data_IF_889442384887
#
_entry.id   IF_889442384887
#
_cell.length_a   1.000
_cell.length_b   1.000
_cell.length_c   1.000
_cell.angle_alpha   90.00
_cell.angle_beta   90.00
_cell.angle_gamma   90.00
#
_symmetry.space_group_name_H-M   'P 1'
#
loop_
_entity.id
_entity.type
_entity.pdbx_description
1 polymer ?
#
# COMPACT_ATOMS: atom_id res chain seq x y z
N UNK A 1 -13.28 22.63 49.13
CA UNK A 1 -12.87 22.83 47.72
C UNK A 1 -11.93 21.86 47.19
N UNK A 2 -12.32 21.35 46.41
CA UNK A 2 -11.81 20.26 45.67
C UNK A 2 -11.52 20.20 44.12
N UNK A 3 -9.82 20.53 44.18
CA UNK A 3 -9.34 20.72 42.98
C UNK A 3 -9.75 19.25 42.33
N UNK A 4 -10.51 19.47 41.06
CA UNK A 4 -10.22 18.35 39.88
C UNK A 4 -8.82 18.52 39.20
N UNK A 5 -8.18 17.59 39.43
CA UNK A 5 -7.05 18.18 37.60
C UNK A 5 -7.14 17.03 36.92
N UNK A 6 -7.72 17.43 35.84
CA UNK A 6 -8.00 17.14 34.52
C UNK A 6 -6.69 17.08 34.08
N UNK A 7 -5.79 15.89 33.71
CA UNK A 7 -4.99 15.03 33.67
C UNK A 7 -5.34 15.10 31.92
N UNK A 8 -5.20 15.73 31.30
CA UNK A 8 -5.32 15.92 29.75
C UNK A 8 -4.12 15.22 29.17
N UNK A 9 -4.10 14.21 28.75
CA UNK A 9 -3.30 13.24 28.54
C UNK A 9 -2.56 13.54 27.01
N UNK A 10 -2.07 14.70 26.99
CA UNK A 10 -1.27 15.03 25.44
C UNK A 10 -1.01 13.21 24.90
N UNK A 11 -1.73 12.70 23.93
CA UNK A 11 -1.25 11.16 23.35
C UNK A 11 -0.10 12.06 22.50
N UNK A 12 1.04 11.79 22.74
CA UNK A 12 2.31 11.89 21.75
C UNK A 12 2.47 11.23 20.80
N UNK A 13 1.77 12.46 19.50
CA UNK A 13 1.84 11.65 18.39
C UNK A 13 3.08 11.39 17.58
N UNK A 14 3.31 10.06 17.98
CA UNK A 14 5.12 9.11 17.68
C UNK A 14 4.86 9.20 16.03
N UNK A 15 5.86 10.62 15.58
CA UNK A 15 5.88 10.33 14.31
C UNK A 15 5.92 8.81 13.61
N UNK A 16 5.62 8.48 12.61
CA UNK A 16 6.16 6.79 12.49
C UNK A 16 7.52 7.54 11.42
N UNK A 17 8.27 6.05 11.59
CA UNK A 17 9.71 6.03 11.68
C UNK A 17 9.90 5.39 10.21
N UNK A 18 10.52 6.65 9.03
CA UNK A 18 10.93 5.83 8.37
C UNK A 18 11.95 5.49 8.62
N UNK A 19 12.43 4.24 7.78
CA UNK A 19 13.12 3.09 7.66
C UNK A 19 13.82 3.05 5.95
N UNK A 20 15.06 2.72 5.79
CA UNK A 20 15.80 2.52 5.00
C UNK A 20 15.51 0.80 4.66
N UNK A 21 14.60 0.84 3.68
CA UNK A 21 15.34 -0.84 2.72
C UNK A 21 16.04 -1.37 2.06
N UNK A 22 17.29 -0.20 2.14
CA UNK A 22 18.25 -0.95 1.11
C UNK A 22 19.65 -0.22 2.15
N UNK A 23 20.94 -0.93 2.61
CA UNK A 23 21.90 -0.65 3.22
C UNK A 23 23.21 0.24 2.51
N UNK A 24 23.01 -0.10 1.19
CA UNK A 24 23.71 0.92 -0.14
C UNK A 24 25.23 -0.28 -0.06
N UNK A 25 24.87 -1.19 0.30
CA UNK A 25 25.63 -1.64 0.21
C UNK A 25 26.08 -3.34 -0.47
N UNK A 26 24.89 -4.18 0.09
CA UNK A 26 24.28 -5.84 -0.66
C UNK A 26 22.95 -6.34 -0.51
N UNK A 27 22.58 -6.80 -1.50
CA UNK A 27 20.88 -7.28 -1.02
C UNK A 27 20.58 -7.70 0.23
N UNK A 28 21.01 -7.47 0.79
CA UNK A 28 20.50 -7.96 2.33
C UNK A 28 19.09 -7.79 2.70
N UNK A 29 18.17 -7.94 3.04
CA UNK A 29 16.81 -8.09 3.44
C UNK A 29 15.95 -8.36 1.92
N UNK A 30 16.63 -8.96 0.65
CA UNK A 30 16.16 -8.50 -0.48
C UNK A 30 16.08 -10.15 -0.78
N UNK A 31 15.16 -10.69 -1.95
CA UNK A 31 15.51 -11.87 -2.34
C UNK A 31 15.24 -11.62 -4.02
N UNK A 32 16.21 -12.47 -4.93
CA UNK A 32 15.89 -12.41 -6.47
C UNK A 32 16.95 -13.44 -7.14
N UNK A 33 16.99 -13.27 -8.01
CA UNK A 33 17.34 -14.06 -8.99
C UNK A 33 19.18 -13.68 -9.06
N UNK A 34 20.00 -14.26 -8.56
CA UNK A 34 21.41 -13.49 -8.55
C UNK A 34 22.00 -13.50 -9.60
N UNK A 35 21.56 -13.82 -10.55
CA UNK A 35 22.24 -13.47 -12.05
C UNK A 35 21.67 -12.19 -12.95
N UNK A 36 20.53 -11.69 -12.09
CA UNK A 36 19.95 -10.35 -12.53
C UNK A 36 20.09 -9.29 -11.71
N UNK A 37 20.29 -9.65 -10.45
CA UNK A 37 20.18 -8.37 -9.37
C UNK A 37 21.73 -8.91 -8.81
N UNK A 38 22.21 -7.74 -8.65
CA UNK A 38 23.52 -6.88 -8.24
C UNK A 38 23.73 -5.41 -7.50
N UNK A 39 24.44 -5.30 -6.60
CA UNK A 39 24.82 -3.59 -6.52
C UNK A 39 25.93 -3.29 -6.75
N UNK A 40 25.77 -2.25 -7.44
CA UNK A 40 26.74 -1.32 -8.20
C UNK A 40 26.63 -0.26 -7.61
N UNK A 41 27.83 1.15 -7.21
CA UNK A 41 28.22 2.60 -6.99
C UNK A 41 27.04 2.43 -5.77
N UNK A 42 26.16 2.22 -4.86
CA UNK A 42 25.32 2.46 -3.82
C UNK A 42 24.34 2.31 -4.39
N UNK A 43 23.77 1.92 -5.46
CA UNK A 43 22.27 1.11 -5.86
C UNK A 43 22.08 -0.23 -6.00
N UNK A 44 21.07 -0.78 -5.89
CA UNK A 44 20.36 -1.98 -6.50
C UNK A 44 20.35 -1.65 -8.05
N UNK A 45 21.24 -2.69 -8.63
CA UNK A 45 21.13 -2.68 -9.87
C UNK A 45 20.39 -4.42 -11.00
N UNK A 46 19.10 -4.02 -11.63
CA UNK A 46 18.75 -5.07 -12.50
C UNK A 46 19.16 -4.81 -13.82
N UNK A 47 19.04 -6.05 -14.22
CA UNK A 47 19.85 -6.23 -15.99
C UNK A 47 19.50 -7.49 -16.52
N UNK A 48 19.25 -7.48 -17.84
CA UNK A 48 18.86 -8.35 -18.67
C UNK A 48 19.99 -7.64 -19.88
N UNK A 49 20.18 -8.95 -20.55
CA UNK A 49 21.30 -8.43 -21.51
C UNK A 49 20.79 -9.01 -22.61
N UNK A 50 21.13 -9.47 -23.74
CA UNK A 50 20.47 -10.22 -25.12
C UNK A 50 21.47 -11.67 -24.62
N UNK A 51 22.25 -12.28 -24.33
CA UNK A 51 23.45 -13.45 -23.83
C UNK A 51 22.31 -13.85 -22.10
N UNK A 52 21.74 -13.07 -21.42
CA UNK A 52 21.08 -13.29 -20.11
C UNK A 52 19.83 -12.77 -20.21
N UNK A 53 18.50 -13.28 -21.10
CA UNK A 53 17.59 -12.72 -21.15
C UNK A 53 16.63 -13.42 -20.10
N UNK A 54 15.91 -12.86 -19.65
CA UNK A 54 14.46 -13.42 -18.55
C UNK A 54 13.22 -13.60 -19.59
N UNK A 55 13.36 -15.29 -19.03
CA UNK A 55 11.90 -15.68 -19.77
C UNK A 55 10.57 -15.13 -19.26
N UNK A 56 10.40 -14.21 -18.50
CA UNK A 56 9.09 -14.05 -17.25
C UNK A 56 9.92 -12.59 -17.74
N UNK A 57 8.39 -12.04 -16.68
CA UNK A 57 8.66 -10.75 -15.44
C UNK A 57 9.07 -11.53 -14.26
N UNK A 58 10.28 -10.73 -13.56
CA UNK A 58 11.02 -11.60 -12.06
C UNK A 58 10.99 -10.37 -11.52
N UNK A 59 11.43 -10.51 -10.11
CA UNK A 59 11.16 -9.67 -9.05
C UNK A 59 12.35 -9.69 -8.12
N UNK A 60 12.41 -8.62 -7.72
CA UNK A 60 13.96 -8.66 -6.07
C UNK A 60 12.95 -8.06 -5.29
N UNK A 61 12.26 -9.00 -4.15
CA UNK A 61 11.47 -9.07 -3.57
C UNK A 61 12.13 -8.68 -1.78
N UNK A 62 11.46 -7.56 -1.36
CA UNK A 62 11.79 -7.32 -0.07
C UNK A 62 11.30 -8.34 1.11
N UNK A 63 12.25 -8.38 2.20
CA UNK A 63 11.80 -9.72 2.95
C UNK A 63 11.47 -8.95 4.20
N UNK A 64 11.20 -7.55 4.39
CA UNK A 64 10.49 -7.32 5.65
C UNK A 64 9.25 -7.22 5.99
N UNK A 65 8.33 -8.35 5.14
CA UNK A 65 7.09 -9.02 5.17
C UNK A 65 6.19 -7.86 4.34
N UNK A 66 4.56 -8.18 4.69
CA UNK A 66 3.77 -7.55 4.03
C UNK A 66 3.75 -5.28 4.27
N UNK A 67 3.26 -4.73 3.56
CA UNK A 67 3.15 -3.44 3.46
C UNK A 67 1.17 -3.59 3.37
N UNK A 68 0.74 -2.45 3.63
CA UNK A 68 -0.57 -2.14 3.94
C UNK A 68 -1.02 -0.63 3.54
N UNK A 69 -0.92 0.06 4.81
CA UNK A 69 -0.92 1.77 4.65
C UNK A 69 0.37 1.97 4.12
N UNK A 70 0.94 2.97 3.80
CA UNK A 70 2.31 3.32 3.43
C UNK A 70 2.62 4.00 3.06
N UNK A 71 3.92 4.94 2.36
CA UNK A 71 4.34 5.58 1.56
C UNK A 71 5.75 5.22 1.60
N UNK A 72 6.30 4.73 0.16
CA UNK A 72 7.44 4.45 -0.65
C UNK A 72 8.24 5.30 -1.14
N UNK A 73 8.94 5.43 -1.20
CA UNK A 73 9.91 6.40 -2.28
C UNK A 73 11.05 6.01 -2.65
N UNK A 74 11.83 6.25 -3.44
CA UNK A 74 13.26 5.43 -4.21
C UNK A 74 13.78 6.83 -5.18
N UNK A 75 14.82 6.60 -5.36
CA UNK A 75 15.72 7.14 -6.49
C UNK A 75 15.72 5.92 -7.72
N UNK A 76 15.30 6.10 -8.75
CA UNK A 76 15.08 5.37 -9.89
C UNK A 76 15.52 6.08 -11.57
N UNK A 77 16.23 5.23 -12.19
CA UNK A 77 16.65 5.53 -13.35
C UNK A 77 17.01 4.02 -14.22
N UNK A 78 16.22 4.10 -15.58
CA UNK A 78 16.12 2.90 -16.20
C UNK A 78 16.30 3.17 -17.67
N UNK A 79 16.67 2.05 -18.64
CA UNK A 79 17.31 2.48 -19.79
C UNK A 79 16.63 0.71 -20.65
N UNK A 80 16.31 0.83 -21.78
CA UNK A 80 15.59 -0.08 -22.37
C UNK A 80 14.31 -0.38 -21.94
N UNK A 81 13.94 -1.39 -21.93
CA UNK A 81 12.66 -1.85 -21.47
C UNK A 81 12.16 -1.54 -20.39
N UNK A 82 10.85 -1.85 -19.90
CA UNK A 82 9.76 -1.22 -18.81
C UNK A 82 10.65 -1.82 -17.77
N UNK A 83 9.81 -1.16 -16.01
CA UNK A 83 10.34 -2.19 -14.90
C UNK A 83 9.07 -1.10 -14.47
N UNK A 84 8.93 -1.38 -12.92
CA UNK A 84 8.29 -0.85 -11.80
C UNK A 84 8.35 -1.42 -10.58
N UNK A 85 8.02 -0.66 -9.75
CA UNK A 85 8.26 -1.15 -8.02
C UNK A 85 6.15 -1.70 -7.86
N UNK A 86 6.64 -3.57 -7.43
CA UNK A 86 4.99 -3.52 -7.01
C UNK A 86 4.88 -3.53 -5.64
N UNK A 87 3.56 -3.23 -5.54
CA UNK A 87 3.42 -2.96 -3.90
C UNK A 87 1.70 -3.87 -3.63
N UNK A 88 1.81 -4.34 -1.94
CA UNK A 88 0.60 -4.99 -1.96
C UNK A 88 0.43 -6.70 -2.54
N UNK A 89 1.45 -6.87 -3.22
CA UNK A 89 1.57 -7.94 -4.07
C UNK A 89 1.26 -9.14 -3.46
N UNK A 90 1.00 -10.67 -4.30
CA UNK A 90 0.56 -11.55 -3.77
C UNK A 90 2.01 -12.19 -4.19
N UNK A 91 2.77 -12.97 -3.88
CA UNK A 91 3.77 -13.90 -3.83
C UNK A 91 3.21 -15.23 -4.99
N UNK A 92 3.52 -15.48 -5.87
CA UNK A 92 3.22 -16.72 -6.86
C UNK A 92 4.09 -18.06 -6.67
N UNK A 93 3.52 -18.89 -5.92
CA UNK A 93 4.67 -19.66 -6.30
C UNK A 93 5.06 -19.75 -4.93
N UNK A 94 6.31 -20.10 -4.91
CA UNK A 94 7.52 -20.11 -3.93
C UNK A 94 8.31 -18.38 -4.00
N UNK A 95 8.53 -18.09 -2.73
CA UNK A 95 9.20 -16.77 -2.20
C UNK A 95 10.59 -16.90 -3.57
N UNK A 96 10.99 -17.84 -3.53
CA UNK A 96 12.33 -18.23 -4.37
C UNK A 96 12.06 -18.42 -5.56
N UNK A 97 10.73 -18.04 -6.44
CA UNK A 97 10.17 -18.07 -7.56
C UNK A 97 10.83 -16.99 -8.36
N UNK A 98 10.46 -15.91 -7.10
CA UNK A 98 10.43 -14.28 -7.46
C UNK A 98 9.57 -13.40 -8.24
N UNK A 99 8.14 -14.31 -8.20
CA UNK A 99 6.88 -14.08 -9.08
C UNK A 99 5.74 -13.05 -8.11
N UNK A 100 5.93 -11.88 -8.70
CA UNK A 100 4.44 -11.51 -7.72
C UNK A 100 3.15 -11.18 -8.77
N UNK A 101 2.09 -11.13 -8.05
CA UNK A 101 0.68 -10.33 -8.57
C UNK A 101 0.46 -9.39 -7.58
N UNK A 102 0.45 -8.44 -8.56
CA UNK A 102 -0.64 -6.89 -7.87
C UNK A 102 -0.58 -5.87 -8.60
N UNK A 103 -0.52 -4.38 -7.32
CA UNK A 103 -0.18 -2.79 -8.24
C UNK A 103 1.11 -2.68 -8.30
N UNK A 104 1.16 -2.46 -9.48
CA UNK A 104 2.45 -1.90 -10.06
C UNK A 104 2.62 -0.33 -10.10
N UNK A 105 3.71 0.57 -9.90
CA UNK A 105 3.75 1.87 -10.06
C UNK A 105 5.07 1.89 -10.91
N UNK A 106 4.39 1.89 -13.07
CA UNK A 106 5.18 1.71 -13.79
C UNK A 106 6.47 2.24 -13.96
N UNK A 107 7.21 1.33 -14.06
CA UNK A 107 8.51 2.41 -15.30
C UNK A 107 8.41 2.42 -16.59
N UNK A 108 8.34 3.11 -17.59
CA UNK A 108 8.40 2.87 -18.65
C UNK A 108 8.85 4.02 -19.81
N UNK A 109 9.42 3.62 -20.86
CA UNK A 109 10.14 4.85 -21.82
C UNK A 109 8.94 5.46 -22.61
N UNK A 110 7.78 5.28 -22.38
CA UNK A 110 6.43 6.15 -23.53
C UNK A 110 5.85 6.69 -21.99
N UNK A 111 5.72 8.02 -22.17
CA UNK A 111 5.42 9.19 -20.85
C UNK A 111 3.91 9.02 -20.69
N UNK A 112 3.08 8.07 -21.65
CA UNK A 112 1.98 7.88 -20.91
C UNK A 112 1.83 6.61 -20.00
N UNK A 113 3.04 6.28 -19.67
CA UNK A 113 2.26 5.23 -19.15
C UNK A 113 3.81 4.94 -17.56
N UNK A 114 4.79 6.27 -17.63
CA UNK A 114 5.56 6.46 -17.08
C UNK A 114 4.79 6.90 -15.67
N UNK A 115 4.90 6.14 -14.51
CA UNK A 115 4.51 6.25 -13.16
C UNK A 115 2.87 5.71 -13.00
N UNK A 116 1.87 4.95 -14.11
CA UNK A 116 0.97 4.79 -14.32
C UNK A 116 0.99 3.26 -12.95
N UNK A 117 -0.63 3.36 -13.18
CA UNK A 117 -1.14 2.05 -11.93
C UNK A 117 -1.43 1.03 -13.09
N UNK A 118 -0.55 -0.25 -12.97
CA UNK A 118 -0.94 -1.39 -13.70
C UNK A 118 -1.15 -2.39 -12.77
N UNK A 119 -1.61 -3.53 -12.82
CA UNK A 119 -2.00 -4.59 -12.19
C UNK A 119 -1.28 -5.82 -13.09
N UNK A 120 -0.22 -5.73 -12.27
CA UNK A 120 0.62 -7.76 -12.55
C UNK A 120 0.18 -8.57 -12.46
N UNK A 121 -0.45 -9.45 -13.45
CA UNK A 121 -0.85 -11.25 -13.28
C UNK A 121 -2.28 -10.79 -12.34
N UNK A 122 -2.75 -9.64 -12.26
CA UNK A 122 -3.35 -9.65 -11.33
C UNK A 122 -5.38 -9.15 -12.13
N UNK A 123 -5.71 -10.21 -11.94
CA UNK A 123 -6.78 -10.83 -12.68
C UNK A 123 -6.56 -10.70 -14.51
N UNK A 124 -7.87 -10.15 -14.79
CA UNK A 124 -7.91 -9.33 -16.05
C UNK A 124 -7.39 -7.72 -16.23
N UNK A 125 -7.11 -7.19 -15.31
CA UNK A 125 -6.88 -5.93 -15.35
C UNK A 125 -6.08 -4.92 -16.03
N UNK A 126 -4.54 -5.39 -16.27
CA UNK A 126 -3.78 -4.52 -17.03
C UNK A 126 -3.73 -3.25 -16.85
N UNK A 127 -3.91 -2.21 -17.47
CA UNK A 127 -3.53 -0.87 -17.63
C UNK A 127 -4.97 -0.52 -16.28
N UNK A 128 -4.74 0.23 -15.08
CA UNK A 128 -6.21 0.70 -14.00
C UNK A 128 -5.88 1.86 -13.96
N UNK A 129 -4.90 2.68 -14.58
CA UNK A 129 -5.08 4.34 -14.81
C UNK A 129 -3.49 4.61 -15.62
N UNK A 130 -3.74 5.47 -16.56
CA UNK A 130 -2.45 5.93 -17.40
C UNK A 130 -1.99 7.29 -16.79
N UNK A 131 -0.68 7.28 -16.58
CA UNK A 131 -0.36 8.28 -16.26
C UNK A 131 -1.06 9.63 -16.47
N UNK A 132 -1.63 10.87 -15.67
CA UNK A 132 -2.43 11.64 -15.47
C UNK A 132 -3.97 11.29 -15.01
N UNK A 133 -4.47 10.44 -14.89
CA UNK A 133 -5.54 10.40 -14.46
C UNK A 133 -5.54 10.25 -12.51
N UNK A 134 -6.40 10.59 -12.95
CA UNK A 134 -8.16 10.84 -11.50
C UNK A 134 -8.69 9.71 -12.20
N UNK A 135 -9.12 8.97 -11.56
CA UNK A 135 -9.99 7.57 -11.02
C UNK A 135 -10.14 6.86 -10.04
N UNK A 136 -11.51 6.35 -10.34
CA UNK A 136 -12.20 5.30 -10.17
C UNK A 136 -12.56 3.92 -10.33
N UNK A 137 -11.42 3.12 -10.06
CA UNK A 137 -11.28 1.32 -10.46
C UNK A 137 -12.40 0.65 -9.72
N UNK A 138 -13.55 0.51 -10.57
CA UNK A 138 -14.54 -0.61 -9.80
C UNK A 138 -14.60 -2.07 -9.95
N UNK A 139 -14.02 -2.56 -11.09
CA UNK A 139 -13.73 -3.98 -11.64
C UNK A 139 -12.48 -4.04 -13.16
N UNK A 140 -12.21 -5.23 -13.19
CA UNK A 140 -11.08 -6.20 -14.15
C UNK A 140 -11.29 -4.52 -15.41
N UNK A 141 -12.64 -4.10 -15.90
CA UNK A 141 -12.23 -3.31 -16.76
C UNK A 141 -13.30 -2.27 -16.80
N UNK A 142 -13.80 -1.93 -15.50
CA UNK A 142 -14.68 -1.06 -15.36
C UNK A 142 -13.56 0.13 -14.44
N UNK A 143 -13.45 1.09 -15.01
CA UNK A 143 -12.35 2.16 -14.96
C UNK A 143 -13.30 3.66 -14.78
N UNK A 144 -13.73 4.45 -14.09
CA UNK A 144 -14.08 5.59 -14.57
C UNK A 144 -12.89 6.48 -14.48
N UNK A 145 -12.44 7.24 -14.83
CA UNK A 145 -11.64 8.45 -15.16
C UNK A 145 -12.54 9.47 -14.91
N UNK A 146 -11.85 10.40 -13.52
CA UNK A 146 -12.69 11.29 -12.92
C UNK A 146 -12.04 12.84 -13.14
N UNK A 147 -11.00 12.69 -13.66
CA UNK A 147 -10.29 14.14 -14.05
C UNK A 147 -8.68 13.45 -14.39
N UNK A 148 -7.77 14.71 -14.48
CA UNK A 148 -6.76 14.75 -14.71
C UNK A 148 -5.77 15.06 -13.57
N UNK A 149 -4.52 14.39 -12.95
CA UNK A 149 -3.72 14.97 -11.99
C UNK A 149 -2.19 15.23 -12.61
N UNK A 150 -1.71 15.91 -11.93
CA UNK A 150 0.05 16.41 -12.44
C UNK A 150 -0.12 17.73 -13.80
N UNK A 151 1.00 17.41 -14.07
CA UNK A 151 1.71 17.94 -14.82
C UNK A 151 2.05 17.30 -16.42
N UNK A 152 1.82 17.59 -17.91
CA UNK A 152 2.87 17.00 -18.91
C UNK A 152 4.14 17.28 -19.03
N UNK A 153 4.94 17.66 -17.83
CA UNK A 153 6.54 17.17 -18.37
C UNK A 153 6.61 16.37 -18.43
N UNK A 154 7.93 16.08 -19.17
CA UNK A 154 8.32 15.21 -19.71
C UNK A 154 9.61 14.00 -19.10
N UNK A 155 9.50 13.44 -18.68
CA UNK A 155 10.12 12.28 -17.54
C UNK A 155 11.26 11.67 -18.52
N UNK A 156 12.64 12.34 -18.12
CA UNK A 156 13.48 11.24 -19.16
C UNK A 156 14.36 9.80 -17.90
N UNK A 157 13.67 8.62 -18.45
CA UNK A 157 14.12 7.13 -17.41
C UNK A 157 15.58 7.57 -17.29
N UNK A 158 16.17 7.42 -18.27
CA UNK A 158 17.99 7.68 -18.36
C UNK A 158 18.52 8.43 -16.70
N UNK A 159 17.81 9.58 -16.39
CA UNK A 159 17.93 10.05 -15.32
C UNK A 159 17.32 9.82 -14.10
N UNK A 160 18.27 10.07 -13.46
CA UNK A 160 17.38 9.46 -12.08
C UNK A 160 15.82 10.64 -11.85
N UNK A 161 15.33 9.73 -11.16
CA UNK A 161 13.52 10.57 -11.03
C UNK A 161 13.52 10.01 -9.66
N UNK A 162 12.63 10.81 -9.07
CA UNK A 162 11.91 9.81 -7.31
C UNK A 162 10.72 9.53 -7.91
N UNK A 163 10.39 8.18 -7.36
CA UNK A 163 9.24 7.75 -7.68
C UNK A 163 8.70 7.72 -6.25
N UNK A 164 7.48 8.05 -5.83
CA UNK A 164 7.14 8.08 -4.42
C UNK A 164 5.66 7.23 -5.12
N UNK A 165 5.39 6.01 -3.96
CA UNK A 165 3.75 5.43 -3.93
C UNK A 165 3.34 6.12 -3.05
N UNK A 166 1.96 6.50 -2.47
CA UNK A 166 0.95 6.64 -0.84
C UNK A 166 -0.05 5.51 -1.18
N UNK A 167 -0.18 4.62 -0.62
CA UNK A 167 -1.21 3.94 -0.52
C UNK A 167 -2.12 3.76 1.08
N UNK A 168 -3.09 4.09 1.29
CA UNK A 168 -3.77 4.53 2.07
C UNK A 168 -5.03 3.65 2.04
N UNK A 169 -6.09 2.86 2.62
CA UNK A 169 -7.13 2.15 2.22
C UNK A 169 -6.86 1.87 0.88
N UNK A 170 -7.88 2.64 0.47
CA UNK A 170 -8.23 2.11 -0.86
C UNK A 170 -7.37 2.85 -1.55
N UNK A 171 -6.92 4.45 -1.44
CA UNK A 171 -6.11 5.16 -2.30
C UNK A 171 -5.04 5.05 -2.64
N UNK A 172 -4.79 4.86 -4.14
CA UNK A 172 -3.55 4.36 -4.71
C UNK A 172 -3.18 5.84 -5.27
N UNK A 173 -1.94 6.31 -5.27
CA UNK A 173 -1.29 7.82 -5.61
C UNK A 173 -0.05 7.20 -6.03
N UNK A 174 0.40 7.94 -7.57
CA UNK A 174 2.05 7.66 -7.40
C UNK A 174 2.26 8.61 -7.85
N UNK A 175 3.87 9.48 -7.36
CA UNK A 175 4.37 10.79 -7.86
C UNK A 175 5.73 10.67 -8.16
N UNK A 176 5.84 11.08 -9.53
CA UNK A 176 7.11 10.80 -10.34
C UNK A 176 7.46 12.98 -10.03
N UNK A 177 8.77 12.46 -9.51
CA UNK A 177 9.62 13.74 -9.05
C UNK A 177 8.67 15.12 -8.39
N UNK A 178 7.75 14.42 -7.67
CA UNK A 178 7.08 14.79 -6.43
C UNK A 178 5.76 15.76 -7.40
N UNK A 179 5.60 15.43 -8.17
CA UNK A 179 4.11 15.66 -9.50
C UNK A 179 3.42 13.99 -9.81
N UNK A 180 2.24 14.18 -9.42
CA UNK A 180 1.17 13.29 -9.27
C UNK A 180 0.85 12.82 -10.38
N UNK A 181 1.47 11.59 -10.83
CA UNK A 181 1.39 11.06 -12.18
C UNK A 181 0.22 10.15 -12.06
N UNK A 182 -0.64 9.19 -10.97
CA UNK A 182 -2.38 8.97 -10.91
C UNK A 182 -2.42 8.99 -9.56
N UNK A 183 -3.76 8.95 -9.27
CA UNK A 183 -4.39 9.41 -8.21
C UNK A 183 -5.85 8.32 -8.17
N UNK A 184 -5.81 7.48 -7.55
CA UNK A 184 -6.86 6.20 -8.33
C UNK A 184 -7.43 6.16 -6.51
N UNK A 185 -8.85 5.67 -7.03
CA UNK A 185 -10.01 4.87 -5.64
C UNK A 185 -10.25 3.52 -6.48
N UNK A 186 -9.77 2.69 -5.14
CA UNK A 186 -9.50 1.33 -5.74
C UNK A 186 -10.95 0.58 -5.15
N UNK A 187 -11.79 0.36 -6.04
CA UNK A 187 -13.17 -0.02 -5.49
C UNK A 187 -13.46 -1.42 -6.22
N UNK A 188 -12.60 -2.52 -6.35
CA UNK A 188 -13.03 -3.33 -6.74
C UNK A 188 -12.58 -4.11 -5.85
N UNK A 189 -13.76 -5.23 -6.05
CA UNK A 189 -14.52 -6.31 -5.22
C UNK A 189 -13.17 -6.98 -4.71
N UNK A 190 -12.31 -7.26 -5.44
CA UNK A 190 -11.01 -8.40 -4.98
C UNK A 190 -10.04 -7.28 -4.77
N UNK A 191 -9.66 -6.21 -4.12
CA UNK A 191 -8.55 -5.11 -4.14
C UNK A 191 -7.97 -5.88 -2.63
N UNK A 192 -6.34 -5.45 -3.44
CA UNK A 192 -5.58 -6.31 -2.70
C UNK A 192 -5.46 -4.79 -1.31
N UNK A 193 -5.52 -5.40 -0.23
CA UNK A 193 -5.20 -4.24 0.70
C UNK A 193 -4.23 -4.49 1.85
N UNK A 194 -3.16 -5.68 1.18
CA UNK A 194 -1.74 -5.88 1.92
C UNK A 194 -1.05 -6.85 0.81
N UNK A 195 0.00 -6.67 1.09
CA UNK A 195 1.58 -7.80 0.40
C UNK A 195 2.51 -7.01 0.23
N UNK A 196 3.40 -7.77 -0.70
CA UNK A 196 4.96 -7.56 -1.19
C UNK A 196 4.74 -6.15 -1.62
N UNK A 197 6.18 -5.72 -1.57
CA UNK A 197 7.13 -4.92 -2.11
C UNK A 197 8.09 -5.74 -2.83
N UNK A 198 8.17 -5.23 -4.71
CA UNK A 198 9.32 -5.93 -4.82
C UNK A 198 9.12 -4.60 -6.42
N UNK A 199 10.93 -5.07 -6.92
CA UNK A 199 11.41 -4.36 -7.86
C UNK A 199 11.09 -4.95 -9.54
N UNK A 200 10.75 -5.07 -10.26
CA UNK A 200 11.07 -5.49 -11.88
C UNK A 200 11.58 -5.66 -12.36
N UNK A 201 12.16 -7.01 -13.15
CA UNK A 201 12.75 -7.09 -14.19
C UNK A 201 11.54 -7.36 -15.28
N UNK A 202 11.34 -6.52 -16.09
CA UNK A 202 10.40 -7.13 -17.25
C UNK A 202 10.90 -7.80 -18.43
N UNK A 203 10.42 -8.81 -19.28
CA UNK A 203 10.17 -9.62 -20.28
C UNK A 203 10.78 -9.08 -21.11
N UNK A 204 12.07 -9.53 -22.37
CA UNK A 204 11.84 -8.99 -23.55
C UNK A 204 13.13 -8.07 -23.74
N UNK A 205 13.04 -7.70 -24.72
CA UNK A 205 14.79 -6.66 -24.59
C UNK A 205 15.28 -6.51 -23.50
N UNK A 206 16.42 -6.81 -23.68
CA UNK A 206 17.33 -6.03 -22.82
C UNK A 206 17.01 -4.90 -22.04
N UNK A 207 17.28 -4.34 -20.61
CA UNK A 207 16.96 -3.51 -20.16
C UNK A 207 17.91 -3.32 -18.64
N UNK A 208 18.07 -2.15 -18.63
CA UNK A 208 19.03 -1.87 -17.06
C UNK A 208 17.97 -1.21 -16.46
N UNK A 209 18.20 -1.47 -14.68
CA UNK A 209 17.28 -0.17 -13.83
C UNK A 209 17.96 -0.28 -12.91
N UNK A 210 17.83 1.14 -12.06
CA UNK A 210 18.83 1.02 -10.95
C UNK A 210 17.87 1.82 -10.04
N UNK A 211 18.01 1.29 -8.51
CA UNK A 211 17.09 2.15 -7.77
C UNK A 211 18.26 2.62 -6.79
N UNK A 212 18.07 3.38 -6.10
CA UNK A 212 18.51 4.00 -4.49
C UNK A 212 18.06 4.53 -3.76
N UNK A 213 18.10 5.06 -2.19
CA UNK A 213 17.53 6.04 -1.18
C UNK A 213 16.14 5.30 -1.56
N UNK A 214 15.82 3.88 -0.98
CA UNK A 214 14.42 3.24 -0.75
C UNK A 214 13.98 3.47 0.74
N UNK A 215 13.03 3.91 0.57
CA UNK A 215 12.71 4.89 2.04
C UNK A 215 11.24 4.24 1.93
N UNK A 216 10.74 3.62 2.97
CA UNK A 216 9.76 2.93 3.77
C UNK A 216 9.33 3.42 5.35
N UNK A 217 7.47 4.36 4.97
CA UNK A 217 7.48 4.67 6.42
C UNK A 217 5.71 3.92 6.18
N UNK A 218 5.45 3.25 7.23
CA UNK A 218 3.69 2.80 7.25
C UNK A 218 3.37 4.11 7.83
N UNK A 219 1.94 3.53 7.68
CA UNK A 219 0.86 4.83 7.80
C UNK A 219 0.09 4.52 8.61
N UNK A 220 -0.22 5.11 9.75
CA UNK A 220 -1.56 5.57 10.57
C UNK A 220 -2.12 6.89 10.77
N UNK A 221 -3.88 6.49 11.03
CA UNK A 221 -4.47 7.31 11.87
C UNK A 221 -4.09 9.42 10.62
N UNK A 222 -3.54 9.82 11.44
CA UNK A 222 -3.52 11.49 11.40
C UNK A 222 -2.01 11.31 10.17
N UNK A 223 -1.44 10.55 10.37
CA UNK A 223 0.18 10.34 9.49
C UNK A 223 -0.67 10.18 8.19
N UNK A 224 -1.57 8.88 8.17
CA UNK A 224 -1.92 8.71 6.26
C UNK A 224 -2.62 10.00 5.94
N UNK A 225 -3.62 10.35 6.43
CA UNK A 225 -4.30 11.53 5.99
C UNK A 225 -3.48 12.30 5.62
N UNK A 226 -2.30 13.35 6.38
CA UNK A 226 -1.06 13.69 6.09
C UNK A 226 -0.48 13.83 4.97
N UNK A 227 -0.39 11.98 5.00
CA UNK A 227 0.52 11.66 3.86
C UNK A 227 -0.96 12.18 1.94
N UNK A 228 -1.72 11.71 2.05
CA UNK A 228 -2.90 11.97 1.08
C UNK A 228 -3.10 13.59 0.90
N UNK A 229 -2.85 14.40 2.00
CA UNK A 229 -3.00 15.85 1.65
C UNK A 229 -1.65 16.09 0.90
N UNK A 230 -0.37 15.28 1.50
CA UNK A 230 0.37 16.24 0.88
C UNK A 230 0.99 15.71 -0.72
N UNK A 231 -0.34 14.84 -0.47
CA UNK A 231 0.33 14.19 -2.83
C UNK A 231 -0.92 14.57 -2.88
N UNK A 232 -2.05 14.88 -2.98
CA UNK A 232 -2.78 15.35 -3.25
C UNK A 232 -3.16 16.92 -3.83
N UNK A 233 -2.62 17.71 -2.53
CA UNK A 233 -2.73 19.25 -2.21
C UNK A 233 -4.16 19.57 -1.83
N UNK A 234 -4.59 18.39 -1.54
CA UNK A 234 -5.97 18.47 -1.18
C UNK A 234 -5.86 18.96 0.41
N UNK A 235 -6.85 20.18 0.80
CA UNK A 235 -7.14 20.37 1.99
C UNK A 235 -7.93 19.07 2.89
N UNK A 236 -7.94 18.18 3.49
CA UNK A 236 -8.62 17.43 4.45
C UNK A 236 -10.24 17.95 4.47
N UNK A 237 -11.33 17.30 3.28
CA UNK A 237 -12.31 16.97 3.74
C UNK A 237 -12.37 16.58 4.97
N UNK A 238 -13.16 17.71 6.34
CA UNK A 238 -13.31 17.07 7.01
C UNK A 238 -13.96 15.54 7.01
N UNK A 239 -13.42 14.27 7.18
CA UNK A 239 -14.46 13.06 7.29
C UNK A 239 -15.92 13.76 7.98
N UNK A 240 -17.00 13.36 7.00
CA UNK A 240 -17.70 13.93 7.71
C UNK A 240 -17.93 12.66 8.46
N UNK A 241 -18.27 12.51 9.41
CA UNK A 241 -18.34 11.23 10.31
C UNK A 241 -19.98 11.22 9.50
N UNK A 242 -19.84 9.96 9.10
CA UNK A 242 -20.78 9.74 8.08
C UNK A 242 -22.47 9.77 9.26
N UNK A 243 -23.07 10.32 9.59
CA UNK A 243 -23.81 10.13 10.39
C UNK A 243 -25.22 9.36 10.05
N UNK A 244 -24.65 7.79 11.14
CA UNK A 244 -25.12 6.87 11.02
C UNK A 244 -26.37 6.69 10.48
N UNK A 245 -27.01 6.54 9.92
CA UNK A 245 -28.31 7.13 9.39
C UNK A 245 -29.38 7.36 10.62
N UNK A 246 -29.82 7.83 11.11
CA UNK A 246 -30.21 8.16 11.74
C UNK A 246 -31.88 7.40 12.31
N UNK A 247 -32.31 7.03 11.57
CA UNK A 247 -33.86 6.75 10.89
C UNK A 247 -34.11 5.05 11.46
N UNK A 248 -33.03 4.52 11.41
CA UNK A 248 -33.14 3.12 11.28
C UNK A 248 -32.42 1.74 12.76
N UNK A 249 -31.97 3.04 13.68
CA UNK A 249 -30.70 2.34 14.58
C UNK A 249 -32.27 2.37 16.06
N UNK A 250 -33.27 2.89 16.02
CA UNK A 250 -34.04 3.07 17.26
C UNK A 250 -35.04 2.35 17.35
N UNK A 251 -34.64 1.34 16.34
CA UNK A 251 -35.48 -0.11 16.93
C UNK A 251 -34.66 -1.52 17.09
N UNK A 252 -33.12 -1.56 16.77
CA UNK A 252 -32.82 -2.69 17.37
C UNK A 252 -32.29 -2.22 18.83
N UNK A 253 -32.55 -3.20 19.86
CA UNK A 253 -32.86 -3.25 21.03
C UNK A 253 -31.24 -3.39 21.50
N UNK A 254 -30.45 -2.46 21.80
CA UNK A 254 -28.89 -1.93 22.21
C UNK A 254 -28.51 -2.94 23.18
N UNK A 255 -28.69 -4.32 23.35
CA UNK A 255 -28.44 -5.48 24.28
C UNK A 255 -27.31 -6.29 23.81
N UNK A 256 -26.35 -6.59 24.68
CA UNK A 256 -25.30 -7.59 24.28
C UNK A 256 -26.14 -8.57 23.78
N UNK A 257 -25.50 -9.64 23.10
CA UNK A 257 -25.93 -10.60 22.15
C UNK A 257 -26.41 -11.81 23.51
N UNK A 258 -27.56 -12.19 23.64
CA UNK A 258 -27.01 -13.30 24.68
C UNK A 258 -26.31 -14.24 24.36
N UNK A 259 -26.22 -14.91 25.10
CA UNK A 259 -25.30 -16.15 25.74
C UNK A 259 -26.08 -17.70 24.83
N UNK A 260 -27.13 -17.47 24.98
CA UNK A 260 -27.77 -18.41 23.71
C UNK A 260 -27.67 -18.71 22.67
N UNK A 261 -27.29 -17.27 22.00
CA UNK A 261 -27.28 -17.00 20.87
C UNK A 261 -25.87 -17.12 20.00
N UNK A 262 -24.75 -17.90 20.89
CA UNK A 262 -22.96 -17.69 21.05
C UNK A 262 -23.30 -19.16 21.15
N UNK A 263 -22.46 -19.76 19.51
CA UNK A 263 -22.38 -21.37 19.61
C UNK A 263 -20.82 -21.07 20.48
N UNK A 264 -20.66 -22.07 21.47
CA UNK A 264 -19.43 -22.80 22.20
C UNK A 264 -19.08 -24.12 21.95
N UNK A 265 -17.82 -24.20 22.25
CA UNK A 265 -17.44 -25.58 22.56
C UNK A 265 -17.95 -26.49 23.38
N UNK A 266 -18.00 -28.03 23.64
CA UNK A 266 -18.31 -28.61 25.04
C UNK A 266 -17.47 -28.52 26.22
N UNK A 267 -17.96 -27.46 26.81
CA UNK A 267 -16.79 -27.68 28.61
C UNK A 267 -17.05 -25.89 28.79
N UNK A 268 -17.36 -25.27 27.80
CA UNK A 268 -17.25 -23.95 28.13
C UNK A 268 -18.97 -23.42 28.57
N UNK A 269 -18.79 -22.37 29.30
CA UNK A 269 -19.72 -21.60 29.93
C UNK A 269 -19.59 -19.72 29.69
N UNK A 270 -20.53 -19.42 28.67
CA UNK A 270 -20.37 -17.97 28.55
C UNK A 270 -21.68 -16.98 29.95
N UNK A 271 -21.31 -16.41 30.52
CA UNK A 271 -22.03 -15.58 31.27
C UNK A 271 -21.89 -13.87 30.85
N UNK A 272 -22.93 -13.51 30.46
CA UNK A 272 -23.19 -11.76 30.22
C UNK A 272 -23.02 -11.17 31.39
N UNK A 273 -21.56 -10.72 31.54
CA UNK A 273 -21.00 -10.21 32.43
C UNK A 273 -21.38 -8.45 32.75
N UNK A 274 -21.11 -7.91 31.57
CA UNK A 274 -21.48 -6.33 31.28
C UNK A 274 -21.93 -6.28 30.03
N UNK A 275 -23.10 -5.11 29.74
CA UNK A 275 -23.64 -4.62 28.51
C UNK A 275 -23.37 -3.14 28.36
N UNK A 276 -22.46 -3.05 27.65
CA UNK A 276 -21.83 -1.48 27.49
C UNK A 276 -22.69 -0.31 27.06
N UNK A 277 -23.46 0.41 27.63
CA UNK A 277 -24.04 1.58 27.47
C UNK A 277 -23.19 2.29 25.96
N UNK A 278 -23.83 2.07 24.87
CA UNK A 278 -23.26 2.65 23.45
C UNK A 278 -22.77 4.32 23.87
N UNK A 279 -23.65 4.79 23.90
CA UNK A 279 -24.31 6.41 24.21
C UNK A 279 -23.05 6.57 25.34
N UNK A 280 -22.26 6.26 26.11
CA UNK A 280 -21.61 6.71 27.37
C UNK A 280 -20.36 5.89 27.01
N UNK A 281 -20.18 4.89 26.47
CA UNK A 281 -18.11 4.06 26.67
C UNK A 281 -18.08 4.03 25.06
N UNK A 282 -18.86 3.73 23.50
CA UNK A 282 -18.43 3.10 22.85
C UNK A 282 -18.28 1.74 22.45
N UNK A 283 -18.04 1.14 21.82
CA UNK A 283 -17.75 -0.34 21.52
C UNK A 283 -16.96 -0.91 21.60
N UNK A 284 -16.70 -1.75 22.86
CA UNK A 284 -15.55 -2.69 22.98
C UNK A 284 -15.80 -3.96 21.92
N UNK A 285 -14.26 -4.09 21.94
CA UNK A 285 -13.89 -5.09 20.73
C UNK A 285 -13.33 -6.35 21.18
N UNK A 286 -12.77 -6.01 22.57
CA UNK A 286 -11.26 -6.98 23.06
C UNK A 286 -12.11 -7.75 24.03
N UNK A 287 -12.16 -9.41 23.93
CA UNK A 287 -12.09 -10.38 24.86
C UNK A 287 -11.06 -11.13 25.36
N UNK A 288 -10.50 -10.79 26.33
CA UNK A 288 -9.40 -12.39 26.30
C UNK A 288 -9.54 -12.63 27.70
N UNK A 289 -9.32 -14.24 27.79
CA UNK A 289 -8.99 -15.21 28.98
C UNK A 289 -7.18 -14.88 29.58
N UNK A 290 -7.86 -14.74 30.99
CA UNK A 290 -6.42 -14.96 31.66
C UNK A 290 -6.01 -16.67 31.43
N UNK A 291 -4.65 -16.83 32.07
CA UNK A 291 -4.53 -18.33 32.68
C UNK A 291 -5.02 -19.03 33.62
N UNK A 292 -5.82 -18.07 34.38
CA UNK A 292 -7.27 -18.45 35.36
C UNK A 292 -8.13 -18.93 34.82
N UNK A 293 -8.45 -18.89 33.95
CA UNK A 293 -10.03 -18.89 32.71
C UNK A 293 -10.94 -17.81 33.60
N UNK A 294 -10.51 -16.47 33.72
CA UNK A 294 -11.27 -15.02 33.93
C UNK A 294 -11.56 -14.38 32.53
#
# INVERSE_FOLDING_TARGET
>A
SCIIFCCLGLASLSAQKTIDLFNGKDLSGWIGKDQFWKVENGAIVGETTASNPTPANTFLIWKGGEVKDFEFSCQVKFQGNNSGVQYRSKVIGDLNDCVLSGYQADLHPKQEFFGMLYGEKYGKRGIIARRWQKADARGDKDVKVLGSVGDKTELDGAKWNKLTIVAVGNRLIHMVNDVVTVDVTENHPDAIAKGHLGLQLHRGAPMKVEFKDLKYRKLSGAAANKALEKATGAKPKKQASNPAPKAKMESLARSATSPTRINIAEGFKIDLLYSVPMDKQGSWVAMCMDNKNR
#
